data_IF_256150437688
#
_entry.id   IF_256150437688
#
_cell.length_a   1.000
_cell.length_b   1.000
_cell.length_c   1.000
_cell.angle_alpha   90.00
_cell.angle_beta   90.00
_cell.angle_gamma   90.00
#
_symmetry.space_group_name_H-M   'P 1'
#
loop_
_entity.id
_entity.type
_entity.pdbx_description
1 polymer ?
#
# COMPACT_ATOMS: atom_id res chain seq x y z
N UNK A 1 -6.22 6.28 -9.13
CA UNK A 1 -4.93 6.49 -10.15
C UNK A 1 -5.93 7.11 -10.84
N UNK A 2 -5.09 8.30 -12.01
CA UNK A 2 -5.68 8.60 -13.00
C UNK A 2 -5.91 8.09 -14.85
N UNK A 3 -5.18 7.16 -14.31
CA UNK A 3 -5.06 5.73 -15.71
C UNK A 3 -4.24 5.01 -14.89
N UNK A 4 -4.70 3.87 -15.55
CA UNK A 4 -3.96 2.38 -15.69
C UNK A 4 -1.95 2.32 -15.14
N UNK A 5 -2.07 2.72 -16.19
CA UNK A 5 0.11 3.48 -16.02
C UNK A 5 0.13 4.03 -15.01
N UNK A 6 -0.70 5.15 -14.64
CA UNK A 6 -0.19 5.87 -13.54
C UNK A 6 -0.87 5.02 -12.29
N UNK A 7 -1.25 4.53 -12.03
CA UNK A 7 -1.35 3.49 -11.28
C UNK A 7 -0.61 2.70 -10.99
N UNK A 8 -0.05 1.89 -11.92
CA UNK A 8 1.04 1.06 -11.96
C UNK A 8 2.79 1.64 -11.70
N UNK A 9 2.83 2.66 -11.93
CA UNK A 9 4.18 3.37 -11.72
C UNK A 9 3.63 3.72 -10.03
N UNK A 10 2.64 4.16 -9.75
CA UNK A 10 2.75 4.42 -8.32
C UNK A 10 2.32 3.13 -7.61
N UNK A 11 2.01 2.01 -7.71
CA UNK A 11 2.29 0.69 -6.99
C UNK A 11 4.16 0.15 -7.26
N UNK A 12 4.60 0.70 -8.17
CA UNK A 12 6.14 -0.06 -8.12
C UNK A 12 6.80 1.12 -7.22
N UNK A 13 6.49 2.15 -7.14
CA UNK A 13 7.00 3.42 -6.57
C UNK A 13 6.89 3.15 -4.91
N UNK A 14 5.86 3.04 -4.37
CA UNK A 14 5.27 2.18 -3.19
C UNK A 14 5.78 1.20 -2.94
N UNK A 15 6.02 0.18 -3.72
CA UNK A 15 6.63 -0.97 -3.48
C UNK A 15 8.26 -1.24 -2.98
N UNK A 16 8.84 0.22 -3.43
CA UNK A 16 10.03 0.33 -2.97
C UNK A 16 10.83 1.44 -2.01
N UNK A 17 9.59 1.72 -0.96
CA UNK A 17 9.29 2.70 0.32
C UNK A 17 9.23 4.43 -0.59
N UNK A 18 9.58 4.62 -2.15
CA UNK A 18 9.45 5.86 -2.18
C UNK A 18 8.96 6.70 -1.92
N UNK A 19 7.45 6.12 -1.51
CA UNK A 19 6.28 7.26 -0.59
C UNK A 19 5.95 6.99 0.90
N UNK A 20 7.03 6.54 1.59
CA UNK A 20 7.09 6.45 2.69
C UNK A 20 6.49 7.39 3.78
N UNK A 21 7.20 8.92 3.30
CA UNK A 21 6.57 10.14 3.72
C UNK A 21 5.48 10.64 3.29
N UNK A 22 4.64 10.07 2.17
CA UNK A 22 3.28 10.72 2.19
C UNK A 22 2.42 11.39 3.37
N UNK A 23 1.73 12.26 3.36
CA UNK A 23 0.52 12.61 4.30
C UNK A 23 -0.46 11.01 4.98
N UNK A 24 -0.92 10.95 5.50
CA UNK A 24 -1.48 10.02 6.40
C UNK A 24 -3.08 10.17 5.95
N UNK A 25 -3.59 11.22 5.30
CA UNK A 25 -4.75 11.65 5.33
C UNK A 25 -4.91 12.32 4.14
N UNK A 26 -6.15 12.25 3.64
CA UNK A 26 -6.71 12.59 2.32
C UNK A 26 -6.90 14.31 2.34
N UNK A 27 -7.07 15.11 1.66
CA UNK A 27 -7.72 16.40 1.42
C UNK A 27 -8.97 16.73 0.71
N UNK A 28 -9.03 17.95 0.81
CA UNK A 28 -10.03 18.10 -0.19
C UNK A 28 -9.81 18.37 -1.60
N UNK A 29 -8.57 18.18 -1.96
CA UNK A 29 -7.80 18.48 -3.23
C UNK A 29 -7.70 17.40 -3.92
N UNK A 30 -7.78 16.30 -3.38
CA UNK A 30 -7.61 14.89 -3.80
C UNK A 30 -5.88 14.61 -3.86
N UNK A 31 -5.23 14.89 -2.86
CA UNK A 31 -3.82 14.46 -2.40
C UNK A 31 -3.83 13.02 -2.50
N UNK A 32 -2.33 12.51 -2.76
CA UNK A 32 -2.52 11.41 -2.79
C UNK A 32 -1.85 11.06 -0.81
N UNK A 33 -2.14 9.87 -0.14
CA UNK A 33 -2.38 9.79 1.18
C UNK A 33 -1.74 8.06 1.68
N UNK A 34 -1.37 7.56 2.32
CA UNK A 34 -0.47 6.72 3.08
C UNK A 34 -1.23 6.18 3.84
N UNK A 35 -2.38 4.92 3.67
CA UNK A 35 -3.13 4.21 4.70
C UNK A 35 -2.69 3.55 5.65
N UNK A 36 -2.54 4.00 6.35
CA UNK A 36 -1.76 3.07 7.84
C UNK A 36 -2.74 2.05 8.25
N UNK A 37 -3.92 2.33 8.33
CA UNK A 37 -4.75 1.37 9.20
C UNK A 37 -5.35 0.18 7.79
N UNK A 38 -5.71 0.58 6.65
CA UNK A 38 -5.41 -0.57 5.85
C UNK A 38 -3.85 -1.13 5.16
N UNK A 39 -3.06 -0.45 5.40
CA UNK A 39 -1.73 -1.15 6.08
C UNK A 39 -1.62 -2.30 6.81
N UNK A 40 -2.17 -2.29 8.02
CA UNK A 40 -2.47 -2.68 9.05
C UNK A 40 -3.28 -4.23 8.53
N UNK A 41 -4.42 -3.98 8.55
CA UNK A 41 -5.70 -4.63 8.05
C UNK A 41 -4.79 -5.95 6.95
N UNK A 42 -3.96 -5.49 5.80
CA UNK A 42 -3.03 -6.22 5.13
C UNK A 42 -2.31 -7.24 5.80
N UNK A 43 -1.21 -6.50 6.62
CA UNK A 43 -0.46 -7.36 7.12
C UNK A 43 -1.50 -7.82 7.91
N UNK A 44 -2.21 -7.97 8.96
CA UNK A 44 -2.99 -9.03 9.47
C UNK A 44 -3.09 -10.48 8.57
N UNK A 45 -4.18 -9.70 7.69
CA UNK A 45 -4.70 -10.96 6.61
C UNK A 45 -3.70 -11.77 5.89
N UNK A 46 -2.39 -10.71 5.79
CA UNK A 46 -1.09 -11.84 5.18
C UNK A 46 -0.58 -12.71 6.59
N UNK A 47 -0.39 -12.07 7.10
CA UNK A 47 -0.31 -13.03 8.60
C UNK A 47 -0.81 -14.30 8.48
N UNK A 48 -2.25 -13.97 8.03
CA UNK A 48 -3.48 -15.41 8.58
C UNK A 48 -3.65 -15.78 7.29
N UNK A 49 -3.08 -15.89 6.20
CA UNK A 49 -3.43 -16.96 4.84
C UNK A 49 -2.84 -18.05 5.00
N UNK A 50 -1.73 -18.52 6.36
CA UNK A 50 -1.04 -20.08 5.97
C UNK A 50 0.16 -19.86 4.96
N UNK A 51 0.66 -19.29 4.22
CA UNK A 51 1.09 -19.19 3.15
C UNK A 51 2.57 -19.39 3.79
N UNK A 52 2.71 -18.49 5.05
CA UNK A 52 4.38 -18.26 5.51
C UNK A 52 5.17 -17.45 4.34
N UNK A 53 6.42 -17.89 4.93
CA UNK A 53 8.06 -17.61 4.30
C UNK A 53 7.93 -18.84 3.50
N UNK A 54 7.37 -19.01 1.99
CA UNK A 54 7.38 -20.13 1.48
C UNK A 54 7.18 -21.25 1.87
N UNK A 55 6.46 -21.79 2.76
CA UNK A 55 6.35 -23.62 3.05
C UNK A 55 5.51 -23.03 4.04
N UNK A 56 4.79 -22.39 3.89
CA UNK A 56 3.65 -22.82 5.39
C UNK A 56 3.79 -21.73 6.38
N UNK A 57 3.12 -21.24 6.91
CA UNK A 57 3.35 -20.30 8.22
C UNK A 57 2.64 -19.47 8.58
#
# INVERSE_FOLDING_TARGET
>A
GTSAEATMKAVKLASAHAYDALPTTGDAHGRAFRDLALESELLKAAHTLGIGAQFGG
#
